data_IF_958735874356
#
_entry.id   IF_958735874356
#
_cell.length_a   1.000
_cell.length_b   1.000
_cell.length_c   1.000
_cell.angle_alpha   90.00
_cell.angle_beta   90.00
_cell.angle_gamma   90.00
#
_symmetry.space_group_name_H-M   'P 1'
#
loop_
_entity.id
_entity.type
_entity.pdbx_description
1 polymer ?
#
# COMPACT_ATOMS: atom_id res chain seq x y z
N UNK A 1 -1.13 9.40 47.56
CA UNK A 1 -1.25 9.45 45.55
C UNK A 1 -0.05 8.88 45.21
N UNK A 2 -0.64 7.09 44.52
CA UNK A 2 0.11 6.61 43.80
C UNK A 2 -0.17 6.88 42.13
N UNK A 3 1.49 7.61 42.13
CA UNK A 3 1.50 7.51 40.74
C UNK A 3 1.25 6.92 39.60
N UNK A 4 0.63 6.08 38.79
CA UNK A 4 0.86 5.11 38.16
C UNK A 4 1.51 5.42 37.13
N UNK A 5 2.92 4.70 36.96
CA UNK A 5 4.01 4.92 36.01
C UNK A 5 3.04 5.20 34.96
N UNK A 6 3.46 6.78 33.86
CA UNK A 6 3.71 6.41 32.77
C UNK A 6 4.10 5.52 31.47
N UNK A 7 3.07 5.00 30.92
CA UNK A 7 3.39 3.75 30.37
C UNK A 7 4.49 4.52 28.94
N UNK A 8 5.60 4.69 28.43
CA UNK A 8 6.01 5.18 27.78
C UNK A 8 5.86 3.89 26.56
N UNK A 9 5.26 4.46 25.11
CA UNK A 9 5.07 4.16 24.29
C UNK A 9 6.37 3.66 23.32
N UNK A 10 6.82 2.10 24.04
CA UNK A 10 8.14 1.63 23.19
C UNK A 10 7.86 0.99 22.23
N UNK A 11 8.09 1.59 21.31
CA UNK A 11 8.12 0.73 19.58
C UNK A 11 8.93 -0.32 19.34
N UNK A 12 8.36 -1.30 19.19
CA UNK A 12 9.42 -2.43 18.89
C UNK A 12 10.14 -2.54 17.56
N UNK A 13 11.09 -2.58 17.62
CA UNK A 13 11.90 -2.51 16.61
C UNK A 13 11.98 -3.63 15.63
N UNK A 14 11.14 -4.07 14.73
CA UNK A 14 10.07 -5.17 13.79
C UNK A 14 10.71 -4.62 12.29
N UNK A 15 11.23 -5.48 11.21
CA UNK A 15 11.06 -4.80 10.10
C UNK A 15 9.60 -4.17 9.84
N UNK A 16 9.34 -3.48 8.96
CA UNK A 16 8.23 -2.63 8.40
C UNK A 16 7.52 -4.17 7.53
N UNK A 17 8.17 -4.69 6.63
CA UNK A 17 7.65 -5.59 5.82
C UNK A 17 6.56 -6.95 7.00
N UNK A 18 7.09 -7.31 8.09
CA UNK A 18 6.31 -7.97 9.16
C UNK A 18 5.56 -6.95 10.26
N UNK A 19 5.64 -5.84 10.37
CA UNK A 19 4.72 -4.95 10.85
C UNK A 19 3.07 -5.07 9.91
N UNK A 20 3.60 -4.48 8.84
CA UNK A 20 2.63 -4.67 7.38
C UNK A 20 2.07 -6.08 7.52
N UNK A 21 2.48 -7.13 7.82
CA UNK A 21 1.47 -8.64 7.79
C UNK A 21 1.34 -8.60 8.80
N UNK A 22 1.18 -7.93 10.06
CA UNK A 22 0.87 -8.24 11.40
C UNK A 22 -0.89 -7.21 11.67
N UNK A 23 -0.43 -6.08 10.37
CA UNK A 23 -1.81 -5.00 10.51
C UNK A 23 -2.97 -5.88 9.77
N UNK A 24 -4.32 -5.12 10.06
CA UNK A 24 -4.95 -5.28 9.35
C UNK A 24 -6.00 -4.67 7.83
N UNK A 25 -5.01 -3.42 8.02
CA UNK A 25 -4.92 -2.50 6.49
C UNK A 25 -3.74 -1.59 6.73
N UNK A 26 -2.93 -1.42 5.62
CA UNK A 26 -2.38 0.03 5.70
C UNK A 26 -2.69 0.94 4.26
N UNK A 27 -2.53 2.18 4.58
CA UNK A 27 -2.72 2.87 3.79
C UNK A 27 -1.57 4.25 4.02
N UNK A 28 -1.50 4.98 3.15
CA UNK A 28 -0.76 6.45 2.63
C UNK A 28 -1.80 7.46 2.80
N UNK A 29 -2.00 8.44 3.43
CA UNK A 29 -2.74 9.47 3.28
C UNK A 29 -2.55 10.87 4.32
N UNK A 30 -2.81 11.70 4.73
CA UNK A 30 -3.08 12.84 4.99
C UNK A 30 -3.78 13.09 6.07
N UNK A 31 -2.95 13.46 7.02
CA UNK A 31 -4.17 13.92 8.11
C UNK A 31 -4.95 15.24 7.67
N UNK A 32 -6.14 15.26 7.43
CA UNK A 32 -6.92 16.83 7.03
C UNK A 32 -8.05 17.47 8.19
N UNK A 33 -8.29 16.44 9.20
CA UNK A 33 -8.29 16.93 10.50
C UNK A 33 -8.28 16.16 11.83
N UNK A 34 -8.04 16.63 13.00
CA UNK A 34 -8.30 16.02 14.49
C UNK A 34 -9.34 16.70 15.09
N UNK A 35 -9.87 15.58 16.13
CA UNK A 35 -10.86 16.13 17.18
C UNK A 35 -10.56 15.03 18.15
N UNK A 36 -11.01 15.60 19.42
CA UNK A 36 -10.68 14.95 20.37
C UNK A 36 -11.89 14.19 21.25
N UNK A 37 -12.15 12.60 21.01
CA UNK A 37 -13.56 11.85 21.59
C UNK A 37 -12.92 11.12 22.55
N UNK A 38 -13.95 9.86 23.07
CA UNK A 38 -13.98 9.26 23.91
C UNK A 38 -14.28 7.78 23.44
N UNK A 39 -13.48 6.59 23.80
CA UNK A 39 -14.05 5.56 23.74
C UNK A 39 -13.85 4.34 25.03
N UNK A 40 -14.79 4.35 25.43
CA UNK A 40 -15.04 3.30 26.49
C UNK A 40 -14.80 4.34 28.32
N UNK A 41 -15.05 5.51 28.01
CA UNK A 41 -14.26 6.42 28.72
C UNK A 41 -12.91 6.97 28.93
N UNK A 42 -12.28 5.99 27.71
CA UNK A 42 -11.05 6.94 27.56
C UNK A 42 -10.31 7.90 26.87
N UNK A 43 -9.76 8.98 26.97
CA UNK A 43 -10.03 9.71 25.96
C UNK A 43 -8.98 9.11 24.52
N UNK A 44 -9.49 9.64 23.72
CA UNK A 44 -9.72 9.40 22.78
C UNK A 44 -9.37 10.97 21.69
N UNK A 45 -8.08 10.83 20.01
CA UNK A 45 -7.94 11.45 19.21
C UNK A 45 -8.43 10.92 17.93
N UNK A 46 -9.13 11.46 17.45
CA UNK A 46 -10.03 11.00 16.37
C UNK A 46 -9.53 11.72 15.03
N UNK A 47 -8.62 10.94 14.62
CA UNK A 47 -8.44 11.42 12.81
C UNK A 47 -9.10 11.43 11.97
N UNK A 48 -9.14 12.19 11.47
CA UNK A 48 -9.57 12.39 9.61
C UNK A 48 -8.69 12.29 8.41
N UNK A 49 -8.67 10.97 7.66
CA UNK A 49 -7.47 10.80 6.89
C UNK A 49 -8.20 10.62 5.39
N UNK A 50 -7.30 11.82 4.68
CA UNK A 50 -7.82 11.57 3.01
C UNK A 50 -6.87 10.30 2.22
N UNK A 51 -7.38 9.86 1.77
CA UNK A 51 -6.78 8.07 1.72
C UNK A 51 -6.25 8.42 0.33
N UNK A 52 -4.89 8.37 0.27
CA UNK A 52 -4.18 8.65 -1.25
C UNK A 52 -3.74 7.04 -1.77
N UNK A 53 -3.24 6.34 -0.93
CA UNK A 53 -2.86 5.13 -1.88
C UNK A 53 -3.01 4.11 -0.58
N UNK A 54 -3.90 2.76 -1.11
CA UNK A 54 -4.04 1.86 -0.27
C UNK A 54 -2.21 0.68 -0.46
N UNK A 55 -2.25 0.36 0.64
CA UNK A 55 -0.96 -0.50 0.40
C UNK A 55 -1.43 -2.10 0.82
N UNK A 56 -2.52 -2.22 1.70
CA UNK A 56 -3.07 -2.77 2.22
C UNK A 56 -4.58 -3.18 2.39
N UNK A 57 -5.30 -4.00 2.22
CA UNK A 57 -6.59 -4.04 2.03
C UNK A 57 -7.62 -2.83 1.31
N UNK A 58 -8.94 -2.95 1.26
CA UNK A 58 -9.44 -1.49 0.53
C UNK A 58 -10.14 -1.04 1.98
N UNK A 59 -10.08 0.23 1.61
CA UNK A 59 -10.78 1.09 2.56
C UNK A 59 -11.17 2.56 1.98
N UNK A 60 -11.87 3.11 2.65
CA UNK A 60 -12.75 4.28 1.87
C UNK A 60 -11.83 5.58 1.76
N UNK A 61 -12.25 6.44 0.77
CA UNK A 61 -10.87 7.97 0.30
C UNK A 61 -10.75 8.36 1.84
N UNK A 62 -12.01 8.51 2.48
CA UNK A 62 -12.00 9.38 3.93
C UNK A 62 -12.32 8.30 5.06
N UNK A 63 -11.29 8.43 5.92
CA UNK A 63 -11.26 7.13 6.92
C UNK A 63 -11.18 7.51 8.30
N UNK A 64 -11.83 7.34 9.37
CA UNK A 64 -11.57 7.93 10.69
C UNK A 64 -10.43 7.28 11.19
N UNK A 65 -9.29 7.49 12.14
CA UNK A 65 -8.70 6.95 12.45
C UNK A 65 -8.38 7.12 14.49
N UNK A 66 -8.93 6.39 14.96
CA UNK A 66 -8.22 6.61 16.66
C UNK A 66 -7.32 6.06 16.48
N UNK A 67 -6.72 7.32 17.68
CA UNK A 67 -5.53 7.02 18.53
C UNK A 67 -5.50 7.46 19.94
N UNK A 68 -5.13 6.86 20.96
CA UNK A 68 -4.99 6.90 22.23
C UNK A 68 -5.06 8.46 22.60
N UNK A 69 -5.49 9.16 23.59
CA UNK A 69 -5.14 10.26 23.93
C UNK A 69 -4.45 10.24 25.19
N UNK A 70 -3.34 11.58 25.33
CA UNK A 70 -3.12 11.77 26.59
C UNK A 70 -2.13 10.97 26.94
N UNK A 71 -1.36 10.03 26.47
CA UNK A 71 -0.17 8.79 26.36
C UNK A 71 0.80 8.96 25.21
N UNK A 72 2.08 8.89 25.66
CA UNK A 72 3.07 8.98 24.84
C UNK A 72 3.00 7.71 23.92
N UNK A 73 1.35 7.38 23.77
CA UNK A 73 1.19 6.44 22.23
C UNK A 73 0.60 7.53 21.10
N UNK A 74 0.46 8.73 21.50
CA UNK A 74 -0.38 9.38 20.96
C UNK A 74 -0.16 9.62 19.12
N UNK A 75 -1.02 9.48 18.24
CA UNK A 75 -0.07 9.96 16.76
C UNK A 75 0.10 11.23 16.95
N UNK A 76 0.90 11.94 16.55
CA UNK A 76 1.57 13.05 16.43
C UNK A 76 1.52 13.82 14.89
N UNK A 77 0.87 13.73 13.91
CA UNK A 77 0.59 13.69 12.48
C UNK A 77 0.80 15.43 12.12
N UNK A 78 1.56 16.31 11.74
CA UNK A 78 1.24 17.81 11.05
C UNK A 78 -0.16 17.46 10.48
N UNK A 79 -1.27 18.25 10.57
CA UNK A 79 -2.35 18.11 9.21
C UNK A 79 -1.58 18.83 7.82
N UNK A 80 -2.52 18.00 6.47
CA UNK A 80 -1.96 18.32 5.55
C UNK A 80 -0.32 17.69 5.09
N UNK A 81 -0.05 16.61 5.80
CA UNK A 81 1.08 15.82 5.96
C UNK A 81 0.58 14.56 5.62
N UNK A 82 1.38 13.92 4.30
CA UNK A 82 1.10 12.60 4.13
C UNK A 82 2.29 11.70 4.59
N UNK A 83 1.44 10.55 5.50
CA UNK A 83 2.27 9.31 6.15
C UNK A 83 1.58 7.95 6.13
N UNK A 84 2.18 7.24 6.18
CA UNK A 84 1.70 6.25 6.31
C UNK A 84 1.16 5.28 7.62
N UNK A 85 0.39 5.20 7.32
CA UNK A 85 -0.61 4.64 8.50
C UNK A 85 -0.67 2.92 8.26
N UNK A 86 0.00 2.14 9.53
CA UNK A 86 -0.44 0.95 9.24
C UNK A 86 -1.67 0.43 10.59
N UNK A 87 -2.83 0.17 10.37
CA UNK A 87 -3.96 -0.25 11.21
C UNK A 87 -4.87 -1.14 11.61
N UNK A 88 -4.97 -1.50 12.75
CA UNK A 88 -5.58 -2.55 13.22
C UNK A 88 -7.25 -2.53 13.59
N UNK A 89 -7.90 -3.14 13.31
CA UNK A 89 -9.25 -3.32 13.28
C UNK A 89 -9.64 -2.90 15.04
N UNK A 90 -10.36 -2.04 15.91
CA UNK A 90 -10.62 -1.96 17.09
C UNK A 90 -12.22 -2.48 17.12
N UNK A 91 -13.27 -2.45 18.22
CA UNK A 91 -14.05 -2.67 18.79
C UNK A 91 -15.37 -1.58 17.69
N UNK A 92 -16.19 -1.83 17.68
CA UNK A 92 -17.30 -1.74 16.56
C UNK A 92 -16.67 -1.15 15.26
N UNK A 93 -15.84 -2.05 14.06
CA UNK A 93 -15.18 -2.07 13.31
C UNK A 93 -14.48 -0.70 12.83
N UNK A 94 -14.10 0.18 14.28
CA UNK A 94 -13.17 1.35 14.27
C UNK A 94 -11.65 1.06 13.65
N UNK A 95 -11.06 1.55 13.22
CA UNK A 95 -9.72 1.54 12.34
C UNK A 95 -8.64 2.27 13.79
N UNK A 96 -7.76 1.57 14.07
CA UNK A 96 -6.89 2.37 15.53
C UNK A 96 -5.19 2.23 14.94
N UNK A 97 -4.76 3.55 15.09
CA UNK A 97 -3.19 3.76 15.34
C UNK A 97 -2.97 3.79 16.35
N UNK A 98 -1.46 4.02 16.61
CA UNK A 98 -0.72 4.34 17.51
C UNK A 98 0.24 5.25 17.39
N UNK A 99 1.34 5.73 17.59
CA UNK A 99 2.51 6.42 17.34
C UNK A 99 3.28 5.93 16.46
N UNK A 100 3.31 4.52 16.95
CA UNK A 100 4.50 2.99 16.65
C UNK A 100 3.81 2.85 15.61
N UNK A 101 2.65 2.96 15.12
CA UNK A 101 1.71 2.66 13.70
C UNK A 101 1.96 3.38 12.71
N UNK A 102 2.65 4.73 12.71
CA UNK A 102 2.76 5.76 11.78
C UNK A 102 4.11 5.77 10.95
N UNK A 103 4.40 5.77 9.58
CA UNK A 103 5.61 4.88 9.05
C UNK A 103 5.57 6.09 8.26
N UNK A 104 7.04 6.79 7.50
CA UNK A 104 7.06 7.32 6.23
C UNK A 104 6.65 6.45 5.03
N UNK A 105 5.95 7.29 4.09
CA UNK A 105 4.59 6.90 2.89
C UNK A 105 5.96 6.08 2.39
N UNK A 106 7.06 6.66 1.63
CA UNK A 106 7.74 5.89 0.74
C UNK A 106 8.27 4.29 1.06
N UNK A 107 8.39 4.21 2.69
CA UNK A 107 8.98 3.49 3.03
C UNK A 107 7.78 2.50 2.97
N UNK A 108 6.41 2.59 3.62
CA UNK A 108 5.17 1.81 3.34
C UNK A 108 5.07 1.50 1.94
N UNK A 109 5.15 1.83 0.90
CA UNK A 109 5.01 1.71 -0.56
C UNK A 109 5.85 0.63 -0.92
N UNK A 110 6.98 0.96 -0.34
CA UNK A 110 8.08 -0.09 -0.84
C UNK A 110 8.02 -1.44 -0.05
N UNK A 111 7.46 -1.34 0.98
CA UNK A 111 7.11 -2.60 2.23
C UNK A 111 6.26 -3.32 1.60
N UNK A 112 5.29 -2.56 1.16
CA UNK A 112 4.22 -2.94 0.76
C UNK A 112 4.37 -3.76 -0.56
N UNK A 113 4.81 -3.89 -1.24
CA UNK A 113 5.60 -4.48 -3.05
C UNK A 113 4.54 -3.38 -4.07
N UNK A 114 4.98 -3.83 -4.68
CA UNK A 114 4.11 -3.20 -6.14
C UNK A 114 2.67 -3.90 -6.11
N UNK A 115 2.37 -3.01 -6.55
CA UNK A 115 0.55 -4.02 -6.47
C UNK A 115 0.49 -5.13 -7.27
N UNK A 116 0.19 -6.27 -7.22
CA UNK A 116 0.31 -7.40 -7.70
C UNK A 116 0.19 -7.71 -9.22
N UNK A 117 -0.57 -6.06 -9.75
CA UNK A 117 -0.68 -5.99 -11.37
C UNK A 117 0.81 -5.91 -11.93
N UNK A 118 1.85 -5.53 -11.59
CA UNK A 118 3.37 -5.91 -12.00
C UNK A 118 3.64 -6.87 -12.68
N UNK A 119 3.24 -8.03 -12.07
CA UNK A 119 3.76 -9.80 -12.87
C UNK A 119 3.13 -9.66 -13.68
N UNK A 120 1.67 -9.58 -14.24
CA UNK A 120 0.90 -9.63 -14.98
C UNK A 120 1.08 -8.87 -16.44
N UNK A 121 1.08 -7.35 -16.13
CA UNK A 121 1.72 -6.71 -16.65
C UNK A 121 2.88 -7.04 -17.86
N UNK A 122 4.35 -7.15 -17.01
CA UNK A 122 4.95 -7.96 -17.47
C UNK A 122 4.58 -9.14 -18.54
N UNK A 123 3.91 -10.07 -17.66
CA UNK A 123 3.72 -10.92 -18.63
C UNK A 123 3.18 -11.11 -19.76
N UNK A 124 2.13 -9.94 -19.64
CA UNK A 124 1.11 -10.08 -21.15
C UNK A 124 1.93 -8.90 -21.87
N UNK A 125 2.84 -8.54 -21.58
CA UNK A 125 4.21 -7.75 -22.41
C UNK A 125 5.15 -8.89 -23.08
N UNK A 126 5.56 -9.83 -22.46
CA UNK A 126 6.59 -10.70 -23.04
C UNK A 126 5.56 -11.71 -23.93
N UNK A 127 4.31 -12.12 -23.77
CA UNK A 127 3.52 -12.61 -24.74
C UNK A 127 2.87 -11.94 -25.93
N UNK A 128 2.85 -10.51 -25.91
CA UNK A 128 2.84 -10.14 -27.17
C UNK A 128 4.36 -10.03 -27.90
N UNK A 129 4.85 -9.54 -27.44
CA UNK A 129 6.44 -9.60 -28.12
C UNK A 129 6.07 -11.34 -28.53
N UNK A 130 6.49 -12.45 -27.80
CA UNK A 130 6.68 -13.60 -28.26
C UNK A 130 5.58 -13.80 -29.97
N UNK A 131 4.37 -12.97 -29.62
CA UNK A 131 3.09 -13.46 -30.33
C UNK A 131 3.77 -13.01 -31.95
N UNK A 132 4.60 -11.48 -31.40
CA UNK A 132 4.59 -10.97 -32.69
C UNK A 132 6.13 -11.13 -33.58
N UNK A 133 6.87 -11.85 -32.74
CA UNK A 133 8.19 -12.23 -33.20
C UNK A 133 7.59 -13.73 -34.12
N UNK A 134 7.08 -14.73 -34.00
CA UNK A 134 6.34 -15.50 -33.89
C UNK A 134 6.00 -15.50 -35.93
N UNK A 135 4.82 -14.45 -35.42
CA UNK A 135 4.12 -14.37 -36.71
C UNK A 135 5.50 -13.25 -37.58
N UNK A 136 6.20 -12.41 -37.08
CA UNK A 136 7.29 -12.16 -38.53
C UNK A 136 8.18 -13.03 -38.60
N UNK A 137 8.30 -13.97 -38.26
CA UNK A 137 9.00 -15.28 -38.46
C UNK A 137 8.55 -16.24 -39.35
N UNK A 138 7.03 -16.25 -39.35
CA UNK A 138 6.30 -17.24 -40.42
C UNK A 138 5.83 -16.24 -41.19
N UNK A 139 5.90 -15.10 -41.15
CA UNK A 139 5.50 -13.95 -42.61
C UNK A 139 6.58 -14.25 -43.36
N UNK A 140 7.86 -14.32 -43.06
CA UNK A 140 9.24 -14.13 -43.44
C UNK A 140 9.45 -15.58 -44.05
N UNK A 141 8.98 -16.41 -43.44
CA UNK A 141 9.01 -18.45 -43.88
C UNK A 141 8.34 -18.61 -45.82
N UNK A 142 7.54 -17.39 -45.36
CA UNK A 142 6.30 -17.75 -46.50
C UNK A 142 6.80 -16.38 -47.80
N UNK A 143 7.36 -15.90 -47.27
CA UNK A 143 7.87 -14.34 -48.29
C UNK A 143 9.44 -14.85 -49.20
N UNK A 144 10.02 -16.30 -48.57
CA UNK A 144 11.55 -16.80 -49.64
C UNK A 144 11.16 -18.04 -50.32
N UNK A 145 10.37 -17.99 -51.54
CA UNK A 145 10.04 -18.84 -52.35
C UNK A 145 10.82 -17.64 -53.66
N UNK A 146 12.17 -17.93 -53.93
CA UNK A 146 12.68 -16.84 -55.03
C UNK A 146 12.12 -17.75 -56.19
N UNK A 147 11.46 -16.77 -56.90
CA UNK A 147 10.82 -16.62 -58.10
C UNK A 147 11.85 -16.72 -59.09
N UNK A 148 12.78 -17.70 -59.40
CA UNK A 148 13.78 -17.66 -60.58
C UNK A 148 13.04 -17.70 -62.10
N UNK A 149 13.37 -16.29 -62.51
CA UNK A 149 12.95 -16.23 -63.96
C UNK A 149 13.92 -16.78 -64.93
N UNK A 150 13.31 -17.70 -65.56
CA UNK A 150 14.14 -18.36 -66.13
C UNK A 150 14.33 -19.80 -66.27
N UNK A 151 13.55 -21.37 -65.98
CA UNK A 151 13.43 -22.18 -66.04
C UNK A 151 12.96 -22.22 -67.74
N UNK A 152 13.65 -23.01 -68.76
CA UNK A 152 13.18 -23.21 -70.16
C UNK A 152 12.19 -24.43 -69.92
N UNK A 153 10.95 -24.12 -70.23
CA UNK A 153 9.75 -25.17 -70.68
C UNK A 153 10.26 -26.34 -71.61
N UNK A 154 10.02 -27.73 -71.42
CA UNK A 154 10.00 -28.34 -72.70
C UNK A 154 9.49 -28.78 -73.46
#
# INVERSE_FOLDING_TARGET
MLASPAAACKCVNIPLSERLDDSDAAVVGAVVSERKGELRGAPQLVLTVDVEQHVKGDLPRVLEVRSPSGTDCDVEVPLDKTVGFLLTRGPRQTWLATACSVVDAGLLVAAGGEPRGGVIKVGIGILVLVFVLVWALLRLRKGTRPNLPGAPEP
#
